data_IF_216887788503
#
_entry.id   IF_216887788503
#
_cell.length_a   1.000
_cell.length_b   1.000
_cell.length_c   1.000
_cell.angle_alpha   90.00
_cell.angle_beta   90.00
_cell.angle_gamma   90.00
#
_symmetry.space_group_name_H-M   'P 1'
#
loop_
_entity.id
_entity.type
_entity.pdbx_description
1 polymer ?
#
# COMPACT_ATOMS: atom_id res chain seq x y z
N UNK A 1 3.90 -3.78 -16.11
CA UNK A 1 3.95 -2.52 -15.14
C UNK A 1 3.69 -3.12 -13.69
N UNK A 2 4.28 -2.27 -12.51
CA UNK A 2 3.71 -2.53 -11.15
C UNK A 2 4.37 -1.58 -10.42
N UNK A 3 4.04 -0.78 -9.57
CA UNK A 3 4.40 -0.65 -7.92
C UNK A 3 4.87 -1.62 -7.17
N UNK A 4 5.88 -1.32 -6.42
CA UNK A 4 6.91 -1.97 -5.58
C UNK A 4 7.03 -1.63 -4.63
N UNK A 5 7.55 -2.22 -3.62
CA UNK A 5 7.55 -2.20 -1.93
C UNK A 5 9.25 -3.28 -1.85
N UNK A 6 10.22 -2.52 -0.64
CA UNK A 6 11.00 -3.41 -1.02
C UNK A 6 10.64 -4.41 0.32
N UNK A 7 11.40 -5.49 -0.17
CA UNK A 7 11.17 -6.65 1.36
C UNK A 7 12.14 -6.25 2.31
N UNK A 8 11.03 -6.56 3.48
CA UNK A 8 11.78 -5.71 4.97
C UNK A 8 12.48 -7.06 5.60
N UNK A 9 13.34 -6.73 6.33
CA UNK A 9 14.19 -7.92 7.44
C UNK A 9 12.94 -8.49 7.98
N UNK A 10 12.26 -9.86 8.60
CA UNK A 10 11.43 -10.29 9.01
C UNK A 10 10.27 -9.91 8.92
N UNK A 11 9.71 -9.18 7.79
CA UNK A 11 8.93 -8.89 7.22
C UNK A 11 7.30 -9.59 7.64
N UNK A 12 6.16 -8.77 8.41
CA UNK A 12 4.55 -9.90 8.27
C UNK A 12 4.36 -8.98 6.78
N UNK A 13 3.65 -9.57 6.29
CA UNK A 13 3.06 -8.91 5.10
C UNK A 13 1.32 -9.42 4.68
N UNK A 14 0.30 -8.40 4.12
CA UNK A 14 -0.86 -8.86 4.16
C UNK A 14 -1.17 -8.29 2.79
N UNK A 15 -1.53 -9.56 1.95
CA UNK A 15 -1.82 -9.23 0.10
C UNK A 15 -3.17 -9.07 0.58
N UNK A 16 -3.77 -8.22 -0.13
CA UNK A 16 -5.25 -8.06 -0.26
C UNK A 16 -5.97 -7.35 -1.54
N UNK A 17 -5.76 -8.33 -2.47
CA UNK A 17 -5.91 -7.74 -3.82
C UNK A 17 -7.60 -7.23 -4.28
N UNK A 18 -7.79 -8.34 -3.88
CA UNK A 18 -9.90 -7.76 -3.55
C UNK A 18 -10.11 -6.27 -3.28
N UNK A 19 -9.25 -6.20 -2.15
CA UNK A 19 -9.20 -4.64 -1.58
C UNK A 19 -8.39 -3.65 -2.30
N UNK A 20 -7.26 -4.32 -2.80
CA UNK A 20 -6.37 -2.81 -3.74
C UNK A 20 -5.01 -2.79 -2.81
N UNK A 21 -5.12 -3.74 -1.97
CA UNK A 21 -3.39 -3.33 -1.23
C UNK A 21 -2.72 -4.64 -1.07
N UNK A 22 -1.47 -4.31 -0.74
CA UNK A 22 -0.21 -5.12 -0.31
C UNK A 22 0.37 -4.14 0.94
N UNK A 23 0.39 -4.71 2.04
CA UNK A 23 1.10 -4.06 3.15
C UNK A 23 2.41 -5.06 3.68
N UNK A 24 3.62 -3.86 4.15
CA UNK A 24 4.22 -5.33 4.27
C UNK A 24 4.50 -3.95 5.57
N UNK A 25 5.21 -4.91 6.90
CA UNK A 25 5.78 -4.50 8.24
C UNK A 25 6.88 -4.83 8.69
N UNK A 26 8.27 -4.78 8.66
CA UNK A 26 9.18 -5.22 9.39
C UNK A 26 10.48 -4.27 9.55
N UNK A 27 11.65 -5.02 9.83
CA UNK A 27 13.17 -3.92 9.75
C UNK A 27 13.44 -3.09 8.80
N UNK A 28 13.53 -2.14 9.30
CA UNK A 28 13.84 -0.49 7.95
C UNK A 28 15.46 -0.97 8.13
N UNK A 29 16.21 -0.06 7.32
CA UNK A 29 17.71 0.33 7.09
C UNK A 29 18.08 1.04 8.89
N UNK A 30 19.25 0.26 8.84
CA UNK A 30 19.90 0.83 10.33
C UNK A 30 19.31 1.62 11.34
N UNK A 31 19.17 1.27 12.10
CA UNK A 31 18.65 2.77 12.82
C UNK A 31 17.38 3.25 12.84
N UNK A 32 16.77 2.97 11.20
CA UNK A 32 14.97 3.23 11.19
C UNK A 32 14.02 2.30 12.14
N UNK A 33 14.77 1.27 12.93
CA UNK A 33 13.63 0.38 13.57
C UNK A 33 12.64 -0.11 12.76
N UNK A 34 11.40 -0.24 12.84
CA UNK A 34 10.25 -0.95 11.87
C UNK A 34 9.83 -0.10 11.23
N UNK A 35 9.27 -0.24 10.42
CA UNK A 35 8.56 0.73 9.04
C UNK A 35 7.45 -0.15 8.63
N UNK A 36 6.25 0.25 7.90
CA UNK A 36 5.55 0.06 7.14
C UNK A 36 6.01 0.55 6.03
N UNK A 37 5.58 -0.45 4.83
CA UNK A 37 5.65 0.13 3.47
C UNK A 37 4.49 -0.31 2.82
N UNK A 38 3.52 0.24 2.08
CA UNK A 38 2.79 -0.19 1.01
C UNK A 38 2.08 -0.11 -0.11
N UNK A 39 1.71 -0.95 -0.83
CA UNK A 39 0.86 -0.12 -1.97
C UNK A 39 -0.52 -0.36 -2.51
N UNK A 40 -1.12 0.63 -2.72
CA UNK A 40 -2.53 0.29 -3.04
C UNK A 40 -2.70 0.76 -4.84
N UNK A 41 -3.76 0.25 -5.01
CA UNK A 41 -3.82 0.10 -6.71
C UNK A 41 -5.52 -0.35 -6.85
N UNK A 42 -5.86 -0.17 -7.78
CA UNK A 42 -7.34 -0.19 -8.64
C UNK A 42 -7.60 -1.92 -8.24
N UNK A 43 -7.95 -2.90 -7.93
CA UNK A 43 -8.41 -4.09 -7.77
C UNK A 43 -8.70 -4.47 -8.71
N UNK A 44 -9.53 -3.95 -10.20
CA UNK A 44 -10.10 -4.34 -11.30
C UNK A 44 -8.73 -4.52 -12.05
N UNK A 45 -7.39 -3.44 -11.90
CA UNK A 45 -6.33 -3.70 -12.51
C UNK A 45 -5.12 -4.93 -12.15
N UNK A 46 -5.56 -5.37 -11.04
CA UNK A 46 -4.73 -6.66 -10.48
C UNK A 46 -4.80 -7.62 -11.48
N UNK A 47 -3.68 -8.05 -11.72
CA UNK A 47 -2.67 -9.20 -12.96
C UNK A 47 -2.13 -10.14 -12.13
N UNK A 48 -1.20 -10.29 -11.04
CA UNK A 48 -0.47 -10.68 -9.85
C UNK A 48 0.43 -9.94 -9.05
N UNK A 49 1.33 -11.07 -8.39
CA UNK A 49 2.25 -10.29 -7.74
C UNK A 49 3.72 -11.09 -8.37
N UNK A 50 4.38 -10.14 -8.17
CA UNK A 50 6.20 -10.42 -8.49
C UNK A 50 6.80 -10.47 -6.64
N UNK A 51 7.00 -11.64 -6.54
CA UNK A 51 7.88 -12.16 -5.21
C UNK A 51 9.46 -12.44 -5.62
N UNK A 52 9.70 -12.39 -6.84
CA UNK A 52 10.88 -12.99 -7.50
C UNK A 52 12.17 -11.66 -7.35
N UNK A 53 13.25 -11.90 -6.33
CA UNK A 53 13.85 -10.86 -6.14
C UNK A 53 13.70 -9.96 -4.95
N UNK A 54 14.41 -8.77 -4.55
CA UNK A 54 14.48 -7.32 -3.42
C UNK A 54 13.05 -6.84 -2.63
N UNK A 55 12.47 -6.89 -3.86
CA UNK A 55 11.16 -6.20 -3.99
C UNK A 55 9.88 -7.41 -4.27
N UNK A 56 8.52 -6.66 -3.55
CA UNK A 56 7.19 -7.31 -3.78
C UNK A 56 6.37 -6.41 -4.83
N UNK A 57 6.44 -6.56 -6.27
CA UNK A 57 5.99 -6.14 -6.75
C UNK A 57 4.50 -6.62 -7.23
N UNK A 58 3.49 -5.49 -7.42
CA UNK A 58 2.48 -5.76 -7.44
C UNK A 58 2.37 -5.85 -9.50
N UNK A 59 1.58 -6.81 -10.45
CA UNK A 59 1.53 -6.71 -11.52
C UNK A 59 -0.26 -6.15 -11.90
N UNK A 60 -0.09 -4.65 -12.54
CA UNK A 60 -1.07 -4.29 -13.13
C UNK A 60 -1.26 -4.55 -14.68
N UNK A 61 -2.87 -4.74 -15.00
CA UNK A 61 -2.80 -4.46 -16.42
C UNK A 61 -2.74 -3.18 -16.56
N UNK A 62 -2.62 -2.59 -18.09
CA UNK A 62 -1.90 -1.49 -18.22
C UNK A 62 -3.12 -1.76 -20.02
N UNK A 63 -4.66 -1.60 -19.85
CA UNK A 63 -5.42 -1.17 -21.46
C UNK A 63 -4.55 0.00 -21.47
N UNK A 64 -4.53 0.07 -22.95
CA UNK A 64 -4.30 0.89 -24.15
C UNK A 64 -5.60 2.52 -23.81
N UNK A 65 -4.89 3.33 -23.73
CA UNK A 65 -5.62 4.54 -23.69
C UNK A 65 -6.33 4.61 -21.88
N UNK A 66 -6.14 3.75 -20.81
CA UNK A 66 -6.35 4.13 -19.52
C UNK A 66 -5.52 4.98 -18.82
N UNK A 67 -5.65 6.03 -17.80
CA UNK A 67 -4.67 6.19 -17.29
C UNK A 67 -5.40 5.53 -15.89
N UNK A 68 -4.19 5.36 -14.85
CA UNK A 68 -4.20 4.20 -13.87
C UNK A 68 -3.29 4.74 -12.87
N UNK A 69 -4.13 5.36 -11.83
CA UNK A 69 -3.55 5.59 -10.57
C UNK A 69 -2.89 4.50 -9.18
N UNK A 70 -1.64 4.76 -8.88
CA UNK A 70 -1.60 3.85 -7.84
C UNK A 70 -0.92 4.46 -6.60
N UNK A 71 -0.64 4.56 -5.55
CA UNK A 71 0.17 4.78 -4.42
C UNK A 71 0.52 3.86 -3.72
N UNK A 72 1.80 4.63 -3.60
CA UNK A 72 2.53 3.83 -2.73
C UNK A 72 2.98 4.81 -1.12
N UNK A 73 2.90 4.12 -0.12
CA UNK A 73 2.91 4.39 1.46
C UNK A 73 3.90 3.62 2.24
N UNK A 74 4.23 4.68 3.25
CA UNK A 74 5.38 4.44 3.92
C UNK A 74 4.74 5.26 5.92
N UNK A 75 5.36 4.16 6.14
CA UNK A 75 5.17 4.52 7.94
C UNK A 75 6.36 4.53 8.58
N UNK A 76 7.48 5.49 9.42
CA UNK A 76 7.87 5.34 10.11
C UNK A 76 7.70 5.87 11.58
N UNK A 77 6.97 4.85 12.29
CA UNK A 77 6.88 5.49 13.59
C UNK A 77 7.88 5.56 15.46
N UNK A 78 9.01 5.23 14.84
CA UNK A 78 10.13 5.54 15.38
C UNK A 78 9.69 7.07 16.37
N UNK A 79 9.70 7.38 17.46
CA UNK A 79 9.51 8.46 18.49
C UNK A 79 8.24 9.12 18.46
N UNK A 80 7.33 8.79 17.69
CA UNK A 80 6.03 8.45 17.88
C UNK A 80 5.54 7.71 19.34
N UNK A 81 4.93 8.68 20.27
CA UNK A 81 4.55 8.91 21.68
C UNK A 81 3.43 7.43 22.47
N UNK A 82 2.32 7.49 21.01
CA UNK A 82 1.47 6.80 20.64
C UNK A 82 1.09 6.57 19.02
N UNK A 83 2.14 5.01 19.08
CA UNK A 83 2.20 4.86 17.58
C UNK A 83 1.03 4.41 17.12
N UNK A 84 0.52 4.71 15.82
CA UNK A 84 -1.00 4.49 15.29
C UNK A 84 -1.43 3.04 14.44
N UNK A 85 0.36 2.93 14.40
CA UNK A 85 0.54 1.29 13.52
C UNK A 85 1.38 0.48 14.52
N UNK A 86 2.04 0.18 15.41
CA UNK A 86 3.25 -0.24 16.28
C UNK A 86 3.55 -2.00 16.04
N UNK A 87 2.22 -2.80 14.93
CA UNK A 87 2.30 -3.90 14.18
C UNK A 87 1.94 -4.01 12.66
N UNK A 88 2.03 -5.07 12.61
CA UNK A 88 1.88 -5.69 11.36
C UNK A 88 0.62 -5.53 11.02
N UNK A 89 -0.58 -5.72 12.13
CA UNK A 89 -2.05 -6.29 11.94
C UNK A 89 -2.20 -4.55 12.15
N UNK A 90 -1.74 -3.73 12.75
CA UNK A 90 -1.99 -2.33 12.76
C UNK A 90 -2.17 -1.55 11.29
N UNK A 91 -0.62 -1.59 11.38
CA UNK A 91 -0.75 -1.41 9.72
C UNK A 91 -1.42 -1.50 8.78
N UNK A 92 -1.78 -2.95 8.62
CA UNK A 92 -2.48 -3.64 7.64
C UNK A 92 -4.07 -3.07 7.57
N UNK A 93 -4.52 -2.90 8.98
CA UNK A 93 -5.59 -2.00 9.22
C UNK A 93 -5.57 -0.39 8.54
N UNK A 94 -4.87 0.29 8.69
CA UNK A 94 -4.46 1.52 8.69
C UNK A 94 -4.42 1.41 7.29
N UNK A 95 -3.41 0.67 6.53
CA UNK A 95 -3.80 0.79 5.02
C UNK A 95 -4.97 0.42 4.49
N UNK A 96 -5.49 -0.63 4.95
CA UNK A 96 -7.33 -0.95 4.70
C UNK A 96 -7.86 0.26 4.23
N UNK A 97 -8.04 0.85 5.33
CA UNK A 97 -8.62 2.19 5.80
C UNK A 97 -8.43 3.39 4.88
N UNK A 98 -7.00 3.38 4.32
CA UNK A 98 -6.35 4.45 3.08
C UNK A 98 -6.39 4.08 2.01
N UNK A 99 -6.55 2.86 1.75
CA UNK A 99 -7.16 2.20 0.55
C UNK A 99 -8.66 2.53 0.22
N UNK A 100 -9.82 2.06 1.04
CA UNK A 100 -10.94 2.41 0.78
C UNK A 100 -11.33 4.10 0.60
N UNK A 101 -10.42 5.16 1.39
CA UNK A 101 -10.54 6.14 1.05
C UNK A 101 -9.84 6.42 -0.80
N UNK A 102 -9.00 6.32 -0.96
CA UNK A 102 -8.17 6.70 -2.18
C UNK A 102 -8.55 6.02 -3.44
N UNK A 103 -9.27 4.67 -3.26
CA UNK A 103 -10.41 4.37 -4.42
C UNK A 103 -11.68 4.72 -4.73
N UNK A 104 -12.36 5.24 -2.90
CA UNK A 104 -13.12 6.44 -3.38
C UNK A 104 -13.36 7.27 -4.49
N UNK A 105 -14.00 7.45 -4.92
CA UNK A 105 -14.25 8.43 -5.97
C UNK A 105 -14.49 9.64 -5.38
N UNK A 106 -14.05 10.59 -5.75
CA UNK A 106 -14.46 12.20 -5.25
C UNK A 106 -15.64 12.51 -6.07
N UNK A 107 -16.79 12.69 -5.55
CA UNK A 107 -17.75 13.26 -7.00
C UNK A 107 -17.70 14.92 -6.49
N UNK A 108 -17.74 16.09 -6.85
CA UNK A 108 -18.52 16.89 -6.54
C UNK A 108 -19.42 17.28 -7.34
N UNK A 109 -20.45 17.84 -6.72
CA UNK A 109 -21.76 18.10 -7.24
C UNK A 109 -21.83 19.41 -7.14
N UNK A 110 -22.18 20.21 -8.15
CA UNK A 110 -22.38 22.03 -8.24
C UNK A 110 -23.85 21.89 -8.14
N UNK A 111 -24.63 22.93 -7.22
CA UNK A 111 -25.43 23.46 -7.39
C UNK A 111 -25.60 24.38 -8.00
N UNK A 112 -26.79 25.15 -8.30
CA UNK A 112 -26.88 26.33 -9.50
C UNK A 112 -28.07 26.86 -8.18
N UNK A 113 -27.70 28.54 -7.91
CA UNK A 113 -27.74 28.75 -7.26
C UNK A 113 -29.23 29.07 -7.75
#
# INVERSE_FOLDING_TARGET
>A
FGPGVRKLIGEASAVEPSKGYVAAWGRGAAGAGEIGLAVVFDPGLYAGLDEEGPDRIVKLAAPAGVTSTYWVAGAWERGVAAPASPDAKGWARRIADLAVRLLSPVKVEFKAP
#
